data_IF_134637421890
#
_entry.id   IF_134637421890
#
_cell.length_a   1.000
_cell.length_b   1.000
_cell.length_c   1.000
_cell.angle_alpha   90.00
_cell.angle_beta   90.00
_cell.angle_gamma   90.00
#
_symmetry.space_group_name_H-M   'P 1'
#
loop_
_entity.id
_entity.type
_entity.pdbx_description
1 polymer ?
#
# COMPACT_ATOMS: atom_id res chain seq x y z
N UNK A 1 47.09 -32.87 -3.71
CA UNK A 1 45.37 -33.18 -4.41
C UNK A 1 44.52 -32.58 -3.06
N UNK A 2 44.43 -33.78 -2.19
CA UNK A 2 43.85 -34.05 -1.30
C UNK A 2 43.62 -32.32 -0.03
N UNK A 3 44.75 -31.93 0.01
CA UNK A 3 44.60 -30.27 0.62
C UNK A 3 43.77 -29.57 0.54
N UNK A 4 43.87 -29.51 -1.70
CA UNK A 4 42.93 -28.49 -2.14
C UNK A 4 41.59 -28.65 -2.16
N UNK A 5 41.56 -29.95 -2.04
CA UNK A 5 39.61 -30.26 -2.50
C UNK A 5 39.67 -30.00 -0.50
N UNK A 6 39.84 -30.20 0.31
CA UNK A 6 39.58 -30.02 1.76
C UNK A 6 39.51 -27.83 2.04
N UNK A 7 40.35 -27.63 1.31
CA UNK A 7 40.27 -25.68 1.93
C UNK A 7 38.99 -25.50 0.49
N UNK A 8 39.08 -26.22 -0.50
CA UNK A 8 37.45 -25.69 -1.09
C UNK A 8 35.80 -26.12 -0.64
N UNK A 9 36.58 -27.36 0.13
CA UNK A 9 35.33 -28.08 0.61
C UNK A 9 34.73 -27.34 1.74
N UNK A 10 35.69 -26.83 2.54
CA UNK A 10 35.44 -26.33 3.74
C UNK A 10 34.78 -24.96 4.14
N UNK A 11 34.88 -24.02 3.15
CA UNK A 11 33.51 -23.01 3.45
C UNK A 11 32.53 -23.05 2.47
N UNK A 12 32.29 -24.47 1.29
CA UNK A 12 31.17 -24.82 1.03
C UNK A 12 30.43 -25.83 2.12
N UNK A 13 31.08 -25.99 2.80
CA UNK A 13 30.41 -26.75 3.92
C UNK A 13 30.15 -25.90 4.66
N UNK A 14 31.03 -24.44 5.64
CA UNK A 14 30.62 -23.78 5.76
C UNK A 14 29.34 -22.79 5.40
N UNK A 15 29.28 -22.52 4.25
CA UNK A 15 28.22 -21.69 3.56
C UNK A 15 26.86 -22.78 3.58
N UNK A 16 26.92 -23.98 3.21
CA UNK A 16 25.66 -25.01 3.92
C UNK A 16 25.19 -25.32 4.93
N UNK A 17 25.92 -24.79 6.12
CA UNK A 17 25.31 -24.74 7.25
C UNK A 17 24.49 -23.46 7.93
N UNK A 18 24.58 -22.62 6.86
CA UNK A 18 23.77 -21.38 7.50
C UNK A 18 22.12 -21.61 6.80
N UNK A 19 21.49 -22.98 7.68
CA UNK A 19 20.21 -23.23 7.86
C UNK A 19 19.61 -21.76 8.36
N UNK A 20 18.92 -20.74 7.86
CA UNK A 20 18.36 -19.26 8.30
C UNK A 20 18.02 -19.75 9.90
N UNK A 21 18.58 -19.87 10.50
CA UNK A 21 18.23 -19.02 12.55
C UNK A 21 17.21 -17.63 11.68
N UNK A 22 16.67 -17.92 12.86
CA UNK A 22 15.82 -16.52 13.22
C UNK A 22 16.49 -15.61 13.87
N UNK A 23 16.22 -14.32 13.19
CA UNK A 23 17.52 -13.52 13.27
C UNK A 23 17.61 -12.90 15.43
N UNK A 24 18.95 -13.24 15.97
CA UNK A 24 18.65 -13.27 17.35
C UNK A 24 19.59 -11.73 17.27
N UNK A 25 19.19 -10.97 17.79
CA UNK A 25 19.82 -9.36 18.04
C UNK A 25 20.24 -9.22 19.35
N UNK A 26 21.62 -8.29 19.11
CA UNK A 26 22.04 -8.69 20.45
C UNK A 26 21.73 -7.66 21.87
N UNK A 27 21.54 -7.90 22.83
CA UNK A 27 20.64 -7.44 24.10
C UNK A 27 21.01 -5.98 24.05
N UNK A 28 22.25 -5.42 23.51
CA UNK A 28 22.77 -4.24 23.52
C UNK A 28 21.70 -3.40 23.02
N UNK A 29 20.85 -4.31 21.39
CA UNK A 29 20.20 -3.35 20.87
C UNK A 29 18.68 -3.18 21.37
N UNK A 30 18.27 -3.94 21.87
CA UNK A 30 16.39 -4.67 22.72
C UNK A 30 16.51 -3.29 23.61
N UNK A 31 15.10 -3.17 23.70
CA UNK A 31 14.61 -2.30 24.45
C UNK A 31 13.42 -3.41 25.14
N UNK A 32 13.02 -3.32 26.69
CA UNK A 32 11.71 -3.31 27.60
C UNK A 32 11.13 -1.81 27.27
N UNK A 33 10.23 -1.39 27.10
CA UNK A 33 9.47 0.26 27.40
C UNK A 33 8.53 0.15 28.26
N UNK A 34 9.41 0.56 29.22
CA UNK A 34 8.41 0.48 31.11
C UNK A 34 6.94 0.40 30.71
N UNK A 35 6.46 1.15 30.03
CA UNK A 35 5.31 1.81 29.97
C UNK A 35 4.40 0.96 28.68
N UNK A 36 5.17 -0.12 28.39
CA UNK A 36 4.34 -1.14 27.46
C UNK A 36 4.02 -2.57 28.18
N UNK A 37 5.03 -2.60 29.35
CA UNK A 37 5.34 -3.78 30.34
C UNK A 37 3.58 -3.38 31.10
N UNK A 38 3.05 -4.98 31.69
CA UNK A 38 2.03 -4.93 32.19
C UNK A 38 1.48 -5.58 31.44
N UNK A 39 -0.17 -5.11 31.82
CA UNK A 39 -1.70 -5.83 31.42
C UNK A 39 -2.15 -4.25 30.34
N UNK A 40 -2.60 -5.14 29.27
CA UNK A 40 -2.85 -4.06 27.95
C UNK A 40 -4.32 -4.54 27.86
N UNK A 41 -4.90 -3.31 27.69
CA UNK A 41 -6.38 -3.89 26.63
C UNK A 41 -5.87 -3.48 25.44
N UNK A 42 -6.58 -4.40 24.79
CA UNK A 42 -6.16 -4.72 23.21
C UNK A 42 -7.72 -4.23 22.64
N UNK A 43 -7.59 -3.19 21.76
CA UNK A 43 -9.04 -3.40 20.65
C UNK A 43 -8.28 -3.77 19.69
N UNK A 44 -8.83 -4.63 18.94
CA UNK A 44 -8.86 -5.27 17.74
C UNK A 44 -9.77 -4.45 16.63
N UNK A 45 -10.01 -4.04 15.46
CA UNK A 45 -10.89 -3.31 14.46
C UNK A 45 -12.03 -4.07 14.32
N UNK A 46 -12.10 -5.54 14.85
CA UNK A 46 -13.45 -5.74 14.86
C UNK A 46 -14.01 -6.54 16.29
N UNK A 47 -14.51 -5.41 16.91
CA UNK A 47 -14.66 -5.48 18.41
C UNK A 47 -15.50 -6.55 18.48
N UNK A 48 -15.44 -8.09 18.39
CA UNK A 48 -16.31 -9.11 19.18
C UNK A 48 -15.99 -9.36 20.32
N UNK A 49 -14.83 -8.91 21.31
CA UNK A 49 -14.82 -8.90 22.53
C UNK A 49 -13.76 -8.17 23.03
N UNK A 50 -13.80 -7.91 24.41
CA UNK A 50 -12.39 -7.24 25.14
C UNK A 50 -11.71 -7.94 25.57
N UNK A 51 -10.66 -7.89 24.77
CA UNK A 51 -9.38 -8.67 24.69
C UNK A 51 -8.25 -8.02 26.04
N UNK A 52 -7.46 -8.89 26.80
CA UNK A 52 -5.66 -8.63 27.38
C UNK A 52 -4.91 -9.41 27.18
N UNK A 53 -4.18 -8.02 26.96
CA UNK A 53 -2.47 -8.67 26.50
C UNK A 53 -1.43 -8.53 27.96
N UNK A 54 -0.78 -9.44 28.15
CA UNK A 54 0.13 -9.26 28.96
C UNK A 54 1.20 -9.46 28.73
N UNK A 55 2.12 -8.05 28.99
CA UNK A 55 3.76 -7.56 28.27
C UNK A 55 4.40 -8.08 29.34
N UNK A 56 5.41 -8.90 29.67
CA UNK A 56 6.49 -9.17 30.35
C UNK A 56 7.93 -8.91 29.95
N UNK A 57 8.69 -8.64 31.06
CA UNK A 57 10.37 -9.05 30.73
C UNK A 57 11.09 -9.83 30.48
N UNK A 58 11.44 -10.14 29.45
CA UNK A 58 12.63 -11.40 29.09
C UNK A 58 14.00 -11.59 29.87
N UNK A 59 14.44 -12.01 30.40
CA UNK A 59 15.67 -12.36 31.27
C UNK A 59 16.82 -11.97 29.78
N UNK A 60 16.26 -12.15 28.86
CA UNK A 60 17.52 -11.77 27.55
C UNK A 60 17.23 -10.42 26.78
N UNK A 61 16.66 -9.70 27.29
CA UNK A 61 16.28 -8.35 27.28
C UNK A 61 15.06 -8.21 26.17
N UNK A 62 14.53 -9.32 25.92
CA UNK A 62 13.18 -9.02 24.77
C UNK A 62 11.71 -8.97 25.59
N UNK A 63 10.84 -9.07 25.27
CA UNK A 63 9.50 -9.00 25.98
C UNK A 63 8.75 -10.12 25.43
N UNK A 64 8.11 -10.73 26.54
CA UNK A 64 7.16 -11.62 25.94
C UNK A 64 5.67 -11.69 26.64
N UNK A 65 4.99 -11.66 25.41
CA UNK A 65 3.54 -11.16 24.88
C UNK A 65 2.76 -12.50 24.96
N UNK A 66 1.47 -12.43 26.36
CA UNK A 66 1.02 -13.38 26.36
C UNK A 66 -0.37 -13.07 26.17
N UNK A 67 -1.70 -13.66 25.34
CA UNK A 67 -2.78 -12.98 24.73
C UNK A 67 -3.50 -13.74 25.75
N UNK A 68 -5.18 -13.31 26.12
CA UNK A 68 -6.23 -14.21 26.54
C UNK A 68 -6.95 -14.94 26.06
N UNK A 69 -6.88 -14.75 24.53
CA UNK A 69 -7.30 -15.97 23.95
C UNK A 69 -6.59 -17.56 23.48
N UNK A 70 -6.87 -17.96 24.46
CA UNK A 70 -6.18 -19.48 24.35
C UNK A 70 -4.79 -20.25 24.34
N UNK A 71 -3.85 -19.23 25.39
CA UNK A 71 -3.06 -19.59 25.93
C UNK A 71 -1.71 -20.20 24.75
N UNK A 72 -1.93 -19.23 23.33
CA UNK A 72 -0.72 -18.98 22.83
C UNK A 72 0.54 -18.09 23.57
N UNK A 73 0.87 -18.73 23.93
CA UNK A 73 2.50 -17.49 24.49
C UNK A 73 3.36 -17.79 23.22
N UNK A 74 3.50 -16.34 22.89
CA UNK A 74 4.58 -16.03 22.03
C UNK A 74 6.22 -15.48 23.17
N UNK A 75 6.76 -17.09 23.69
CA UNK A 75 7.81 -16.87 24.53
C UNK A 75 8.65 -15.57 24.56
N UNK A 76 9.21 -15.07 23.41
CA UNK A 76 10.23 -14.75 23.63
C UNK A 76 10.09 -13.44 22.36
N UNK A 77 9.65 -12.35 22.16
CA UNK A 77 9.64 -11.05 21.34
C UNK A 77 10.57 -10.56 21.30
N UNK A 78 11.03 -9.93 20.59
CA UNK A 78 12.23 -8.48 20.88
C UNK A 78 11.75 -7.35 20.22
N UNK A 79 12.32 -5.99 20.97
CA UNK A 79 11.79 -4.62 20.75
C UNK A 79 13.18 -3.80 20.13
N UNK A 80 13.13 -3.27 19.12
CA UNK A 80 13.82 -2.80 18.33
C UNK A 80 13.57 -1.30 18.44
N UNK A 81 14.52 -0.35 18.55
CA UNK A 81 14.00 1.49 18.29
C UNK A 81 14.59 1.47 16.61
N UNK A 82 13.43 1.93 16.27
CA UNK A 82 13.50 2.32 14.64
C UNK A 82 13.95 3.76 14.47
N UNK A 83 13.24 4.35 13.50
CA UNK A 83 13.68 5.90 12.86
C UNK A 83 12.56 6.87 13.89
N UNK A 84 13.10 7.42 15.26
CA UNK A 84 12.04 8.12 16.06
C UNK A 84 12.13 7.75 16.95
N UNK A 85 12.35 8.36 18.56
CA UNK A 85 12.45 8.19 19.91
C UNK A 85 10.80 7.18 20.37
N UNK A 86 9.69 7.01 19.42
CA UNK A 86 8.60 6.36 19.82
C UNK A 86 8.29 5.97 18.64
N UNK A 87 9.09 4.71 17.74
CA UNK A 87 8.69 3.82 16.80
C UNK A 87 9.37 2.89 17.18
N UNK A 88 9.15 1.69 16.94
CA UNK A 88 9.81 0.54 16.93
C UNK A 88 9.44 -0.48 16.34
N UNK A 89 10.51 -1.52 16.62
CA UNK A 89 10.37 -2.67 15.19
C UNK A 89 9.84 -4.26 16.50
N UNK A 90 8.87 -4.55 16.58
CA UNK A 90 8.74 -5.36 17.13
C UNK A 90 8.37 -6.97 16.16
N UNK A 91 9.39 -7.74 16.42
CA UNK A 91 9.67 -9.00 16.02
C UNK A 91 9.30 -10.17 16.65
N UNK A 92 8.23 -10.80 16.13
CA UNK A 92 7.21 -11.91 16.37
C UNK A 92 7.65 -13.17 16.29
N UNK A 93 8.44 -13.96 17.22
CA UNK A 93 8.75 -15.26 17.08
C UNK A 93 7.29 -16.18 17.35
N UNK A 94 6.93 -16.77 15.75
CA UNK A 94 5.67 -17.76 16.30
C UNK A 94 5.75 -18.76 15.98
N UNK A 95 6.58 -19.42 16.03
CA UNK A 95 7.38 -21.26 16.04
C UNK A 95 9.03 -20.83 15.81
N UNK A 96 9.52 -21.99 15.56
CA UNK A 96 10.89 -22.05 15.85
C UNK A 96 11.70 -21.67 14.19
N UNK A 97 10.88 -21.33 13.39
CA UNK A 97 11.06 -21.41 11.36
C UNK A 97 11.14 -19.81 11.25
N UNK A 98 9.43 -19.21 11.57
CA UNK A 98 9.04 -17.98 11.12
C UNK A 98 9.32 -16.91 12.08
N UNK A 99 9.58 -15.84 11.75
CA UNK A 99 9.71 -14.30 12.08
C UNK A 99 8.55 -13.37 11.36
N UNK A 100 7.17 -12.91 12.50
CA UNK A 100 6.90 -12.08 11.66
C UNK A 100 7.90 -10.33 12.25
N UNK A 101 7.46 -9.51 11.72
CA UNK A 101 7.77 -7.83 11.86
C UNK A 101 6.10 -6.89 11.85
N UNK A 102 6.00 -6.28 13.32
CA UNK A 102 5.16 -5.05 13.03
C UNK A 102 6.03 -3.82 13.72
N UNK A 103 5.46 -3.07 13.16
CA UNK A 103 5.69 -1.44 13.90
C UNK A 103 5.06 -1.13 14.96
N UNK A 104 5.57 -1.03 16.12
CA UNK A 104 5.03 -0.46 17.35
C UNK A 104 5.20 0.67 17.89
N UNK A 105 4.59 1.70 17.83
CA UNK A 105 4.31 2.77 17.94
C UNK A 105 3.86 3.64 19.40
N UNK A 106 4.73 4.30 19.90
CA UNK A 106 4.10 5.36 21.23
C UNK A 106 2.85 6.26 20.66
N UNK A 107 1.51 6.44 21.00
CA UNK A 107 0.65 7.29 20.72
C UNK A 107 0.89 8.43 21.10
N UNK A 108 -0.04 9.69 20.78
CA UNK A 108 0.04 10.89 22.24
C UNK A 108 -0.98 11.16 23.41
N UNK A 109 -2.26 9.80 22.87
CA UNK A 109 -2.79 9.65 23.92
C UNK A 109 -1.77 8.39 24.94
N UNK A 110 -0.08 8.18 25.45
CA UNK A 110 0.04 7.08 25.67
C UNK A 110 -0.52 5.49 25.53
N UNK A 111 -1.30 5.77 24.64
CA UNK A 111 -1.60 4.10 23.83
C UNK A 111 -0.70 3.53 23.36
N UNK A 112 -0.58 2.28 22.89
CA UNK A 112 0.41 1.76 21.29
C UNK A 112 -0.25 1.05 20.78
N UNK A 113 0.04 1.99 19.80
CA UNK A 113 -0.73 1.23 18.24
C UNK A 113 0.88 0.22 17.62
N UNK A 114 0.07 -1.16 17.24
CA UNK A 114 0.58 -2.13 16.47
C UNK A 114 0.23 -2.09 15.01
N UNK A 115 0.99 -1.73 14.07
CA UNK A 115 0.88 -1.76 12.49
C UNK A 115 1.23 -3.38 12.27
N UNK A 116 0.68 -4.03 11.16
CA UNK A 116 1.39 -4.94 10.90
C UNK A 116 1.88 -4.16 9.55
N UNK A 117 3.02 -4.55 9.03
CA UNK A 117 4.21 -4.75 8.20
C UNK A 117 3.98 -5.63 6.46
N UNK A 118 4.09 -5.16 5.62
CA UNK A 118 3.59 -5.87 4.18
C UNK A 118 3.96 -4.67 3.25
N UNK A 119 3.99 -5.88 2.01
CA UNK A 119 4.02 -5.74 0.67
C UNK A 119 2.69 -5.13 0.08
N UNK A 120 1.65 -4.69 -0.41
CA UNK A 120 0.89 -4.28 -0.83
C UNK A 120 0.23 -5.27 -1.77
N UNK A 121 -0.32 -6.22 -2.32
CA UNK A 121 0.01 -7.51 -2.83
C UNK A 121 -1.16 -7.38 -3.41
N UNK A 122 -2.46 -6.55 -3.26
CA UNK A 122 -3.69 -6.94 -4.14
C UNK A 122 -3.78 -5.55 -4.64
N UNK A 123 -2.71 -4.77 -4.64
CA UNK A 123 -2.95 -3.52 -5.69
C UNK A 123 -2.59 -3.63 -7.10
N UNK A 124 -3.18 -2.67 -8.03
CA UNK A 124 -2.53 -2.78 -9.53
C UNK A 124 -1.30 -2.37 -9.35
N UNK A 125 -0.34 -1.98 -8.47
CA UNK A 125 1.18 -1.84 -8.23
C UNK A 125 1.76 -2.91 -7.95
N UNK A 126 1.33 -3.63 -7.20
CA UNK A 126 1.90 -4.74 -6.61
C UNK A 126 3.54 -5.44 -7.16
N UNK A 127 3.34 -5.43 -8.43
CA UNK A 127 5.05 -5.68 -9.30
C UNK A 127 5.56 -4.41 -9.20
N UNK A 128 5.44 -3.49 -9.03
CA UNK A 128 6.75 -2.65 -9.20
C UNK A 128 7.01 -1.81 -7.65
N UNK A 129 6.64 -2.30 -6.71
CA UNK A 129 5.82 -1.93 -5.48
C UNK A 129 7.40 -2.87 -4.70
N UNK A 130 6.98 -4.65 -4.88
CA UNK A 130 7.44 -5.71 -5.02
C UNK A 130 9.15 -5.34 -5.25
N UNK A 131 9.14 -4.91 -6.72
CA UNK A 131 10.37 -4.76 -7.03
C UNK A 131 11.47 -3.93 -6.84
N UNK A 132 10.57 -2.91 -6.10
CA UNK A 132 11.48 -1.44 -5.50
C UNK A 132 12.11 -2.15 -4.35
N UNK A 133 10.97 -2.73 -3.46
CA UNK A 133 11.68 -3.46 -2.00
C UNK A 133 12.31 -4.71 -1.99
N UNK A 134 12.18 -5.58 -3.02
CA UNK A 134 13.45 -6.13 -3.34
C UNK A 134 14.69 -5.48 -3.39
N UNK A 135 14.62 -4.48 -4.25
CA UNK A 135 16.11 -3.29 -4.66
C UNK A 135 16.67 -3.21 -3.53
N UNK A 136 15.64 -2.77 -2.07
CA UNK A 136 15.71 -1.89 -1.11
C UNK A 136 17.01 -2.92 -0.33
N UNK A 137 15.85 -4.24 -0.11
CA UNK A 137 16.79 -5.14 0.52
C UNK A 137 17.98 -6.06 0.14
N UNK A 138 17.95 -6.34 -1.61
CA UNK A 138 19.31 -6.39 -2.03
C UNK A 138 20.86 -5.78 -1.55
N UNK A 139 20.33 -4.56 -1.25
CA UNK A 139 21.19 -3.46 -0.65
C UNK A 139 21.74 -3.76 0.67
N UNK A 140 21.07 -4.27 1.52
CA UNK A 140 21.24 -4.60 2.70
C UNK A 140 21.87 -6.21 2.64
N UNK A 141 22.23 -7.25 1.49
CA UNK A 141 21.92 -8.56 1.24
C UNK A 141 20.92 -9.31 1.69
N UNK A 142 19.82 -8.73 1.72
CA UNK A 142 18.78 -9.56 2.04
C UNK A 142 17.96 -10.09 0.78
N UNK A 143 17.41 -10.95 0.82
CA UNK A 143 15.98 -11.32 -0.44
C UNK A 143 14.70 -11.05 0.27
N UNK A 144 13.74 -10.57 -0.75
CA UNK A 144 12.20 -10.89 0.08
C UNK A 144 11.50 -11.99 -1.14
N UNK A 145 11.27 -12.66 -0.17
CA UNK A 145 10.30 -13.32 -0.97
C UNK A 145 8.86 -12.87 -0.42
N UNK A 146 7.84 -12.89 -1.81
CA UNK A 146 6.27 -12.45 -1.57
C UNK A 146 5.48 -13.48 -2.38
N UNK A 147 5.03 -14.36 -1.43
CA UNK A 147 3.77 -15.27 -1.35
C UNK A 147 2.46 -14.72 -0.85
N UNK A 148 2.26 -15.43 0.22
CA UNK A 148 0.91 -15.62 0.78
C UNK A 148 1.53 -14.76 2.16
N UNK A 149 2.73 -14.58 2.24
CA UNK A 149 2.96 -13.33 3.53
C UNK A 149 4.43 -12.57 2.53
N UNK A 150 4.59 -11.75 3.50
CA UNK A 150 6.35 -11.24 3.22
C UNK A 150 6.97 -11.82 3.98
N UNK A 151 8.30 -12.22 3.66
CA UNK A 151 8.90 -12.91 4.57
C UNK A 151 10.58 -12.76 4.06
N UNK A 152 11.42 -12.41 4.74
CA UNK A 152 13.03 -11.91 4.58
C UNK A 152 13.67 -12.96 4.57
N UNK A 153 14.06 -13.35 3.33
CA UNK A 153 15.16 -14.23 3.40
C UNK A 153 16.41 -14.13 3.13
N UNK A 154 17.27 -15.62 3.57
CA UNK A 154 18.68 -15.39 4.00
C UNK A 154 19.53 -14.52 3.32
N UNK A 155 20.61 -14.28 3.75
CA UNK A 155 21.62 -14.85 4.66
C UNK A 155 20.88 -13.40 5.87
N UNK A 156 19.91 -14.27 6.69
CA UNK A 156 19.29 -13.61 7.95
C UNK A 156 20.31 -12.94 8.75
N UNK A 157 20.98 -11.77 8.79
CA UNK A 157 22.02 -11.75 9.92
C UNK A 157 21.05 -10.10 10.54
N UNK A 158 20.77 -10.49 12.57
CA UNK A 158 20.38 -9.55 12.56
C UNK A 158 20.79 -8.05 12.33
N UNK A 159 22.00 -7.74 12.00
CA UNK A 159 22.55 -6.73 11.55
C UNK A 159 22.34 -6.10 9.90
N UNK A 160 21.75 -7.05 9.43
CA UNK A 160 21.16 -7.16 7.82
C UNK A 160 19.84 -6.93 8.23
N UNK A 161 19.16 -7.36 8.75
CA UNK A 161 17.60 -7.21 9.04
C UNK A 161 17.19 -5.81 9.96
N UNK A 162 18.14 -5.45 10.76
CA UNK A 162 18.09 -3.71 11.63
C UNK A 162 18.35 -2.58 10.68
N UNK A 163 19.28 -3.08 9.74
CA UNK A 163 19.87 -1.99 8.42
C UNK A 163 18.90 -1.93 7.84
N UNK A 164 18.67 -3.07 7.21
CA UNK A 164 17.08 -2.81 6.39
C UNK A 164 16.03 -1.83 7.05
N UNK A 165 15.39 -2.46 8.26
CA UNK A 165 14.17 -1.68 8.84
C UNK A 165 15.09 -0.05 9.27
N UNK A 166 16.02 0.13 9.01
CA UNK A 166 16.34 1.08 9.27
C UNK A 166 16.43 2.10 8.26
N UNK A 167 16.46 1.92 7.19
CA UNK A 167 16.29 2.29 5.87
C UNK A 167 14.92 2.96 5.89
N UNK A 168 15.23 4.10 5.73
CA UNK A 168 13.65 5.20 5.31
C UNK A 168 12.99 4.78 3.95
N UNK A 169 13.60 4.43 3.08
CA UNK A 169 13.18 3.74 2.14
C UNK A 169 12.42 2.26 1.81
N UNK A 170 13.14 1.67 2.67
CA UNK A 170 12.35 0.09 3.04
C UNK A 170 10.84 0.64 4.07
N UNK A 171 11.17 1.87 5.05
CA UNK A 171 9.81 1.22 5.61
C UNK A 171 8.88 1.73 5.25
N UNK A 172 8.95 3.34 4.06
CA UNK A 172 8.17 3.83 3.24
C UNK A 172 7.73 3.26 2.30
N UNK A 173 7.95 2.03 1.65
CA UNK A 173 7.73 1.30 0.92
C UNK A 173 6.65 -0.21 1.28
N UNK A 174 6.90 -0.02 2.74
CA UNK A 174 5.80 -1.26 3.06
C UNK A 174 4.31 -0.13 3.30
N UNK A 175 3.50 -1.29 3.34
CA UNK A 175 1.89 -1.22 3.49
C UNK A 175 2.25 -0.73 5.22
N UNK A 176 1.28 -0.25 5.83
CA UNK A 176 1.43 -0.39 7.43
C UNK A 176 -0.01 -0.35 7.74
N UNK A 177 -0.60 -1.16 8.14
CA UNK A 177 -2.48 -0.91 8.30
C UNK A 177 -2.05 -1.51 10.00
N UNK A 178 -2.77 -0.62 10.46
CA UNK A 178 -3.49 -1.02 11.67
C UNK A 178 -3.92 -2.19 12.22
N UNK A 179 -3.51 -3.19 13.23
CA UNK A 179 -3.93 -4.18 13.44
C UNK A 179 -4.60 -4.25 14.95
N UNK A 180 -3.93 -3.55 15.84
CA UNK A 180 -4.34 -3.21 17.15
C UNK A 180 -3.87 -1.55 17.87
N UNK A 181 -4.99 -1.49 19.03
CA UNK A 181 -4.54 -0.62 19.92
C UNK A 181 -4.58 -1.09 21.23
N UNK A 182 -3.45 -0.88 22.40
CA UNK A 182 -2.94 -1.32 23.19
C UNK A 182 -2.95 -0.65 24.22
N UNK A 183 -4.02 -0.53 25.27
CA UNK A 183 -4.40 0.71 26.31
C UNK A 183 -3.31 0.43 27.62
N UNK A 184 -3.09 1.08 28.26
CA UNK A 184 -2.61 0.89 29.77
C UNK A 184 -4.39 0.72 30.61
N UNK A 185 -3.76 -0.04 31.38
CA UNK A 185 -5.30 -0.58 32.56
C UNK A 185 -6.01 1.00 33.48
N UNK A 186 -6.69 1.26 33.30
CA UNK A 186 -7.48 2.44 33.30
C UNK A 186 -7.14 3.83 32.82
N UNK A 187 -7.00 3.85 31.99
CA UNK A 187 -6.52 4.31 30.18
C UNK A 187 -8.34 5.13 30.78
N UNK A 188 -8.44 6.51 31.14
CA UNK A 188 -10.32 7.19 31.28
C UNK A 188 -10.07 7.84 30.13
N UNK A 189 -9.79 7.30 29.20
CA UNK A 189 -10.50 8.27 27.58
C UNK A 189 -11.81 7.42 27.35
N UNK A 190 -12.29 8.78 26.83
CA UNK A 190 -13.91 8.31 26.58
C UNK A 190 -13.71 7.12 25.36
N UNK A 191 -14.27 6.13 25.13
CA UNK A 191 -14.15 4.89 24.04
C UNK A 191 -14.06 5.52 22.69
N UNK A 192 -14.31 6.29 22.43
CA UNK A 192 -13.91 7.06 20.96
C UNK A 192 -12.51 7.85 20.95
N UNK A 193 -12.24 8.59 21.77
CA UNK A 193 -11.53 9.69 21.46
C UNK A 193 -9.43 8.78 21.16
N UNK A 194 -9.45 7.48 21.88
CA UNK A 194 -7.86 6.56 21.70
C UNK A 194 -8.36 6.32 20.52
N UNK A 195 -9.60 5.71 19.43
CA UNK A 195 -10.10 5.37 18.06
C UNK A 195 -9.97 5.74 17.30
N UNK A 196 -9.69 7.26 17.48
CA UNK A 196 -9.87 7.68 15.94
C UNK A 196 -8.65 7.99 15.70
N UNK A 197 -8.46 7.55 14.25
CA UNK A 197 -7.02 7.69 13.20
C UNK A 197 -6.22 8.55 14.09
N UNK A 198 -4.96 8.56 14.14
CA UNK A 198 -4.06 9.26 14.85
C UNK A 198 -4.13 10.98 13.59
N UNK A 199 -4.60 12.37 14.24
CA UNK A 199 -4.87 13.16 13.69
C UNK A 199 -3.47 13.32 12.49
N UNK A 200 -2.42 12.56 12.62
CA UNK A 200 -1.20 13.06 12.03
C UNK A 200 -1.50 11.76 10.67
N UNK A 201 -2.13 10.95 10.81
CA UNK A 201 -2.35 9.61 9.69
C UNK A 201 -2.69 10.71 8.50
N UNK A 202 -2.33 9.24 7.47
CA UNK A 202 -2.48 10.09 5.96
C UNK A 202 -3.36 9.34 5.37
N UNK A 203 -4.87 10.07 5.44
CA UNK A 203 -6.07 9.45 5.04
C UNK A 203 -6.12 9.16 3.84
N UNK A 204 -7.28 8.51 3.10
CA UNK A 204 -7.33 8.13 1.56
C UNK A 204 -7.51 9.30 0.94
N UNK A 205 -7.14 9.82 -0.36
CA UNK A 205 -7.25 10.93 -0.94
C UNK A 205 -7.28 10.68 -2.47
N UNK A 206 -8.26 11.23 -3.14
CA UNK A 206 -8.11 10.56 -4.88
C UNK A 206 -6.65 11.45 -5.53
N UNK A 207 -6.02 10.71 -6.20
CA UNK A 207 -5.07 11.26 -6.72
C UNK A 207 -5.18 12.32 -8.09
N UNK A 208 -5.05 13.25 -8.29
CA UNK A 208 -5.30 14.22 -9.00
C UNK A 208 -4.18 14.93 -9.55
N UNK A 209 -4.71 15.19 -10.95
CA UNK A 209 -3.28 16.26 -11.90
C UNK A 209 -3.78 17.56 -11.84
N UNK A 210 -2.99 18.43 -11.31
CA UNK A 210 -3.21 19.68 -11.77
C UNK A 210 -2.99 20.51 -13.36
N UNK A 211 -3.83 20.32 -13.53
CA UNK A 211 -3.83 20.63 -15.47
C UNK A 211 -4.74 22.14 -15.73
N UNK A 212 -4.00 22.75 -17.00
CA UNK A 212 -4.73 23.97 -17.16
C UNK A 212 -5.94 23.38 -18.02
N UNK A 213 -7.62 23.95 -18.06
CA UNK A 213 -8.00 23.53 -19.12
C UNK A 213 -8.13 23.17 -20.43
N UNK A 214 -8.17 21.83 -21.13
CA UNK A 214 -7.45 22.02 -22.57
C UNK A 214 -6.59 21.97 -22.84
N UNK A 215 -5.63 21.23 -21.74
CA UNK A 215 -3.97 20.63 -21.76
C UNK A 215 -4.06 19.38 -22.51
N UNK A 216 -5.19 18.01 -21.94
CA UNK A 216 -5.26 16.93 -22.15
C UNK A 216 -5.32 16.24 -23.38
N UNK A 217 -6.87 16.99 -24.37
CA UNK A 217 -5.97 17.18 -25.79
C UNK A 217 -5.04 17.40 -26.33
N UNK A 218 -3.60 17.67 -25.99
CA UNK A 218 -2.94 18.12 -26.68
C UNK A 218 -1.26 16.55 -25.92
N UNK A 219 -1.36 16.05 -25.07
CA UNK A 219 -0.40 15.37 -24.60
C UNK A 219 -0.64 14.12 -25.75
N UNK A 220 0.69 14.20 -26.38
CA UNK A 220 1.48 13.12 -27.25
C UNK A 220 1.31 11.46 -26.26
N UNK A 221 0.90 10.56 -26.98
CA UNK A 221 1.18 9.11 -26.45
C UNK A 221 0.54 8.29 -25.75
N UNK A 222 -1.44 8.73 -26.19
CA UNK A 222 -2.60 8.38 -25.47
C UNK A 222 -2.62 7.26 -26.07
N UNK A 223 -3.03 6.47 -24.70
CA UNK A 223 -3.19 4.50 -25.55
C UNK A 223 -4.46 4.70 -26.17
N UNK A 224 -4.88 4.04 -26.97
CA UNK A 224 -6.32 3.90 -27.79
C UNK A 224 -7.09 2.03 -27.52
N UNK A 225 -7.11 1.87 -26.46
CA UNK A 225 -7.16 -0.07 -26.50
C UNK A 225 -8.38 -0.08 -27.29
N UNK A 226 -8.07 -1.18 -28.43
CA UNK A 226 -9.54 -2.14 -28.93
C UNK A 226 -10.84 -1.89 -28.15
N UNK A 227 -12.02 -1.98 -28.60
CA UNK A 227 -12.89 -2.17 -27.79
C UNK A 227 -13.30 -1.42 -26.86
N UNK A 228 -12.73 -0.29 -26.21
CA UNK A 228 -13.13 0.53 -25.53
C UNK A 228 -14.28 1.80 -26.37
N UNK A 229 -14.14 2.08 -27.21
CA UNK A 229 -15.19 2.75 -27.64
C UNK A 229 -16.17 1.93 -28.33
N UNK A 230 -17.29 2.25 -27.89
CA UNK A 230 -18.46 1.37 -28.00
C UNK A 230 -19.76 2.07 -27.55
N UNK A 231 -21.09 1.03 -26.91
CA UNK A 231 -22.16 1.10 -26.25
C UNK A 231 -21.94 0.28 -25.39
N UNK A 232 -21.83 0.72 -24.05
CA UNK A 232 -22.06 0.40 -22.68
C UNK A 232 -23.72 -0.05 -21.72
N UNK A 233 -23.66 -0.68 -20.95
CA UNK A 233 -24.56 -0.75 -19.80
C UNK A 233 -23.46 0.20 -18.51
N UNK A 234 -23.56 1.04 -18.23
CA UNK A 234 -22.64 1.77 -16.85
C UNK A 234 -23.86 0.95 -15.41
N UNK A 235 -23.13 0.24 -14.62
CA UNK A 235 -23.52 0.19 -13.52
C UNK A 235 -23.51 1.57 -12.67
N UNK A 236 -25.25 1.91 -12.45
CA UNK A 236 -25.61 2.64 -11.72
C UNK A 236 -26.40 2.77 -10.48
N UNK A 237 -26.30 2.65 -9.62
CA UNK A 237 -27.54 2.52 -8.59
C UNK A 237 -28.66 3.43 -8.12
N UNK A 238 -28.24 4.78 -9.07
CA UNK A 238 -29.35 5.53 -8.74
C UNK A 238 -29.95 5.80 -10.08
N UNK A 239 -30.32 4.58 -11.14
CA UNK A 239 -31.09 4.22 -12.37
C UNK A 239 -32.01 3.81 -12.10
N UNK A 240 -33.34 3.42 -12.48
CA UNK A 240 -34.45 2.92 -12.48
C UNK A 240 -33.70 1.34 -12.46
N UNK A 241 -33.24 0.64 -13.34
CA UNK A 241 -32.86 -0.49 -13.39
C UNK A 241 -31.49 -0.72 -13.09
N UNK A 242 -30.68 -0.20 -12.36
CA UNK A 242 -29.04 -0.28 -12.15
C UNK A 242 -28.29 -0.01 -13.00
N UNK A 243 -28.80 -0.29 -13.85
CA UNK A 243 -27.76 0.13 -14.96
C UNK A 243 -28.57 1.60 -16.08
N UNK A 244 -27.37 2.09 -16.43
CA UNK A 244 -27.58 3.21 -17.71
C UNK A 244 -26.92 2.90 -18.75
N UNK A 245 -27.76 3.13 -20.08
CA UNK A 245 -27.04 3.02 -21.35
C UNK A 245 -25.89 4.21 -21.20
N UNK A 246 -24.68 3.87 -21.31
CA UNK A 246 -23.72 4.88 -21.63
C UNK A 246 -22.59 4.37 -23.35
N UNK A 247 -22.21 5.36 -24.26
CA UNK A 247 -21.51 5.77 -25.20
C UNK A 247 -20.26 6.25 -24.68
N UNK A 248 -19.02 5.41 -25.55
CA UNK A 248 -17.96 5.87 -25.12
C UNK A 248 -17.54 6.03 -26.86
N UNK A 249 -17.56 7.13 -27.12
CA UNK A 249 -16.49 7.74 -28.40
C UNK A 249 -15.26 8.49 -28.43
N UNK A 250 -14.23 7.78 -29.35
CA UNK A 250 -12.62 8.01 -29.20
C UNK A 250 -13.18 9.55 -30.12
N UNK A 251 -12.05 10.55 -30.13
CA UNK A 251 -12.18 11.15 -30.47
C UNK A 251 -10.72 11.35 -31.60
N UNK A 252 -11.01 12.55 -32.30
CA UNK A 252 -9.96 13.05 -33.13
C UNK A 252 -8.26 13.29 -32.69
N UNK A 253 -8.32 13.91 -30.85
CA UNK A 253 -7.50 14.15 -29.96
C UNK A 253 -6.81 13.10 -29.29
N UNK A 254 -7.72 11.92 -29.97
CA UNK A 254 -7.15 10.47 -29.36
C UNK A 254 -7.67 10.59 -27.49
N UNK A 255 -8.30 11.43 -27.31
CA UNK A 255 -9.36 10.54 -26.07
C UNK A 255 -10.84 10.58 -26.16
N UNK A 256 -11.16 10.11 -25.48
CA UNK A 256 -12.33 9.21 -25.06
C UNK A 256 -13.35 10.17 -24.56
N UNK A 257 -14.37 10.54 -25.34
CA UNK A 257 -15.52 11.17 -24.39
C UNK A 257 -16.31 10.08 -24.14
N UNK A 258 -17.00 10.16 -22.67
CA UNK A 258 -18.53 8.89 -21.71
C UNK A 258 -19.61 9.70 -21.79
N UNK A 259 -20.27 9.65 -22.57
CA UNK A 259 -21.88 10.00 -22.03
C UNK A 259 -22.85 9.00 -21.75
N UNK A 260 -23.78 9.40 -21.11
CA UNK A 260 -24.63 9.13 -20.47
C UNK A 260 -26.50 9.74 -20.65
N UNK A 261 -27.22 9.27 -21.41
CA UNK A 261 -28.90 9.39 -21.24
C UNK A 261 -29.03 10.67 -20.35
N UNK A 262 -28.77 10.87 -19.22
CA UNK A 262 -29.04 11.50 -18.34
C UNK A 262 -28.32 12.92 -17.78
N UNK A 263 -26.91 12.61 -17.89
CA UNK A 263 -26.39 14.14 -17.75
C UNK A 263 -24.98 13.90 -18.07
N UNK A 264 -23.95 14.84 -17.95
CA UNK A 264 -22.23 14.81 -17.78
C UNK A 264 -21.83 13.78 -19.12
N UNK A 265 -20.82 14.86 -19.54
CA UNK A 265 -19.70 13.80 -20.71
C UNK A 265 -18.69 14.46 -19.74
N UNK A 266 -17.67 13.04 -19.80
CA UNK A 266 -16.54 12.78 -18.92
C UNK A 266 -15.55 12.77 -20.40
N UNK A 267 -14.10 13.95 -20.32
CA UNK A 267 -12.98 13.38 -21.17
C UNK A 267 -12.15 12.08 -20.23
N UNK A 268 -11.63 11.31 -20.94
CA UNK A 268 -10.74 9.95 -20.70
C UNK A 268 -9.43 10.33 -21.02
N UNK A 269 -8.19 10.67 -20.76
CA UNK A 269 -7.19 10.17 -21.21
C UNK A 269 -6.59 9.26 -20.79
N UNK A 270 -6.28 8.50 -21.75
CA UNK A 270 -5.78 6.89 -21.09
C UNK A 270 -4.29 6.93 -21.46
N UNK A 271 -3.71 6.32 -20.90
CA UNK A 271 -1.96 5.77 -21.00
C UNK A 271 -1.64 4.43 -20.85
N UNK A 272 -0.48 3.76 -21.70
CA UNK A 272 -0.24 2.62 -21.14
C UNK A 272 0.12 2.16 -19.73
N UNK A 273 -0.23 1.33 -19.49
CA UNK A 273 0.21 0.24 -18.05
C UNK A 273 0.70 -0.90 -17.56
N UNK A 274 -0.05 -1.49 -18.31
CA UNK A 274 0.19 -3.19 -18.54
C UNK A 274 -0.62 -3.60 -19.62
N UNK A 275 -0.54 -2.63 -21.34
CA UNK A 275 -1.24 -3.50 -22.27
C UNK A 275 -1.45 -4.50 -22.27
N UNK A 276 -0.40 -5.46 -22.45
CA UNK A 276 -0.47 -7.24 -22.47
C UNK A 276 -1.87 -7.31 -21.71
N UNK A 277 -1.59 -7.12 -20.43
CA UNK A 277 -2.72 -7.60 -19.49
C UNK A 277 -4.34 -6.62 -19.71
N UNK A 278 -4.33 -5.66 -20.83
CA UNK A 278 -5.15 -5.16 -20.94
C UNK A 278 -5.52 -3.91 -19.55
N UNK A 279 -4.60 -3.44 -18.99
CA UNK A 279 -4.66 -2.19 -18.13
C UNK A 279 -3.94 -0.93 -18.31
N UNK A 280 -4.65 0.04 -17.93
CA UNK A 280 -4.26 1.16 -18.41
C UNK A 280 -4.41 2.40 -17.16
N UNK A 281 -3.89 3.43 -17.18
CA UNK A 281 -4.41 4.62 -16.31
C UNK A 281 -4.96 5.10 -17.13
N UNK A 282 -5.90 6.44 -16.68
CA UNK A 282 -6.78 7.37 -17.10
C UNK A 282 -6.82 8.77 -16.33
N UNK A 283 -6.39 9.63 -17.08
CA UNK A 283 -6.82 11.06 -16.53
C UNK A 283 -8.75 10.69 -16.72
N UNK A 284 -9.26 11.11 -15.73
CA UNK A 284 -10.71 12.06 -15.68
C UNK A 284 -11.04 13.05 -15.65
N UNK A 285 -11.23 14.04 -16.51
CA UNK A 285 -11.28 15.53 -16.43
C UNK A 285 -13.51 15.02 -16.72
N UNK A 286 -13.59 15.93 -14.86
CA UNK A 286 -15.23 16.10 -14.92
C UNK A 286 -15.34 17.30 -15.56
N UNK A 287 -15.90 17.55 -16.26
CA UNK A 287 -16.58 18.90 -16.75
C UNK A 287 -17.58 19.48 -16.08
N UNK A 288 -17.80 20.02 -14.57
CA UNK A 288 -18.89 20.46 -13.97
C UNK A 288 -18.91 21.63 -14.97
N UNK A 289 -20.35 21.92 -15.22
CA UNK A 289 -20.99 23.03 -15.53
C UNK A 289 -21.21 24.02 -14.73
N UNK A 290 -20.79 24.76 -13.60
CA UNK A 290 -21.25 25.64 -13.39
C UNK A 290 -20.24 26.58 -13.45
N UNK A 291 -21.02 27.74 -14.17
CA UNK A 291 -20.41 29.12 -14.50
C UNK A 291 -19.92 30.12 -13.64
N UNK A 292 -20.27 29.87 -12.58
CA UNK A 292 -19.48 30.31 -11.21
C UNK A 292 -17.93 29.82 -10.61
N UNK A 293 -17.50 28.47 -10.87
CA UNK A 293 -16.51 28.30 -10.03
C UNK A 293 -16.33 26.78 -10.91
N UNK A 294 -15.80 26.68 -12.47
CA UNK A 294 -15.51 25.17 -12.94
C UNK A 294 -14.00 24.74 -11.63
N UNK A 295 -15.19 23.65 -10.98
CA UNK A 295 -13.42 22.71 -10.07
C UNK A 295 -13.63 21.84 -11.35
N UNK A 296 -12.50 21.97 -12.23
CA UNK A 296 -12.03 20.39 -12.78
C UNK A 296 -11.53 19.12 -11.86
N UNK A 297 -12.42 18.44 -11.63
CA UNK A 297 -11.95 17.59 -10.72
C UNK A 297 -10.78 16.37 -12.18
N UNK A 298 -9.79 16.59 -11.89
CA UNK A 298 -8.93 15.74 -13.06
C UNK A 298 -8.10 15.18 -11.93
N UNK A 299 -8.99 13.58 -12.00
CA UNK A 299 -8.35 12.37 -11.22
C UNK A 299 -7.92 11.14 -12.04
N UNK A 300 -6.72 10.31 -11.68
CA UNK A 300 -6.38 9.58 -12.29
C UNK A 300 -6.83 8.29 -12.05
N UNK A 301 -7.22 7.20 -12.77
CA UNK A 301 -7.92 6.16 -12.66
C UNK A 301 -7.91 4.87 -13.25
N UNK A 302 -7.56 3.75 -12.52
CA UNK A 302 -6.81 2.98 -13.09
C UNK A 302 -7.84 1.68 -14.30
N UNK A 303 -8.26 1.51 -15.14
CA UNK A 303 -9.20 1.47 -15.79
C UNK A 303 -8.45 -0.46 -16.99
N UNK A 304 -9.01 -0.88 -16.04
CA UNK A 304 -8.88 -2.72 -16.89
C UNK A 304 -9.87 -3.31 -17.66
N UNK A 305 -9.61 -4.02 -18.33
CA UNK A 305 -10.47 -4.81 -19.46
C UNK A 305 -10.88 -5.97 -18.82
N UNK A 306 -12.51 -6.28 -18.92
CA UNK A 306 -12.51 -7.34 -18.55
C UNK A 306 -12.98 -8.25 -19.79
N UNK A 307 -13.39 -9.53 -19.24
CA UNK A 307 -14.13 -10.21 -20.23
C UNK A 307 -15.55 -9.91 -20.43
N UNK A 308 -16.73 -8.87 -19.97
CA UNK A 308 -17.73 -8.73 -20.22
C UNK A 308 -17.49 -7.07 -20.44
N UNK A 309 -16.60 -6.59 -19.91
CA UNK A 309 -16.10 -5.32 -20.59
C UNK A 309 -14.82 -4.44 -20.17
N UNK A 310 -15.35 -2.91 -18.99
CA UNK A 310 -14.26 -2.38 -18.64
C UNK A 310 -14.71 -1.86 -16.97
N UNK A 311 -13.58 -1.64 -16.38
CA UNK A 311 -13.81 -1.51 -14.77
C UNK A 311 -12.69 -0.09 -14.89
N UNK A 312 -13.51 0.77 -14.27
CA UNK A 312 -12.49 2.01 -14.03
C UNK A 312 -12.47 2.30 -12.12
N UNK A 313 -11.48 2.54 -11.53
CA UNK A 313 -11.39 2.18 -10.29
C UNK A 313 -10.45 3.83 -10.37
N UNK A 314 -10.86 4.83 -9.27
CA UNK A 314 -9.83 5.62 -8.97
C UNK A 314 -8.57 5.53 -8.03
N UNK A 315 -7.77 6.00 -8.89
CA UNK A 315 -6.02 5.89 -7.54
C UNK A 315 -6.31 7.13 -6.61
N UNK A 316 -6.24 6.16 -5.29
CA UNK A 316 -6.35 6.88 -4.12
C UNK A 316 -4.58 7.16 -3.42
N UNK A 317 -4.25 8.20 -2.53
CA UNK A 317 -3.35 7.85 -2.14
C UNK A 317 -3.71 6.51 -0.66
N UNK A 318 -2.58 5.35 -0.49
CA UNK A 318 -3.08 4.24 0.43
C UNK A 318 -3.15 5.04 1.98
N UNK A 319 -3.53 4.70 2.62
CA UNK A 319 -4.15 5.35 4.11
C UNK A 319 -2.54 4.27 5.00
N UNK A 320 -2.33 5.39 5.51
CA UNK A 320 -0.82 5.27 6.11
C UNK A 320 -1.41 5.46 7.98
N UNK A 321 -1.55 4.74 8.91
CA UNK A 321 -2.27 4.85 9.90
C UNK A 321 -0.60 4.35 11.30
N UNK A 322 0.03 5.54 10.62
CA UNK A 322 1.48 5.71 11.63
C UNK A 322 1.41 6.63 12.23
N UNK A 323 2.05 7.12 12.98
CA UNK A 323 3.22 8.31 13.32
C UNK A 323 3.26 9.17 11.81
N UNK A 324 3.13 10.50 12.88
CA UNK A 324 4.33 11.29 11.71
C UNK A 324 4.84 11.51 11.14
N UNK A 325 6.24 10.86 12.02
CA UNK A 325 7.40 10.52 11.39
C UNK A 325 7.14 9.71 9.77
N UNK A 326 6.90 8.53 10.10
CA UNK A 326 6.56 7.39 9.22
C UNK A 326 5.85 8.08 8.11
N UNK A 327 4.58 8.79 8.36
CA UNK A 327 3.45 9.42 7.50
C UNK A 327 4.69 10.61 6.49
N UNK A 328 5.26 11.49 7.18
CA UNK A 328 6.17 12.37 6.46
C UNK A 328 6.90 11.38 5.33
N UNK A 329 7.72 10.32 6.05
CA UNK A 329 8.68 9.61 5.47
C UNK A 329 8.08 9.08 4.07
N UNK A 330 6.88 8.66 4.25
CA UNK A 330 5.64 8.11 2.81
C UNK A 330 6.12 9.28 2.02
N UNK A 331 5.25 10.31 2.16
CA UNK A 331 5.38 11.91 1.91
C UNK A 331 6.92 12.23 0.69
N UNK A 332 7.51 12.34 2.20
CA UNK A 332 8.78 12.54 1.08
C UNK A 332 9.40 11.39 -0.18
N UNK A 333 9.22 10.36 0.06
CA UNK A 333 9.27 9.58 -0.94
C UNK A 333 8.96 9.57 -1.94
N UNK A 334 7.36 10.01 -1.96
CA UNK A 334 6.42 10.23 -3.21
C UNK A 334 6.77 11.25 -3.78
N UNK A 335 7.31 12.77 -2.58
CA UNK A 335 7.80 13.57 -3.53
C UNK A 335 8.62 13.31 -4.18
N UNK A 336 9.60 12.60 -3.73
CA UNK A 336 11.21 12.57 -4.40
C UNK A 336 11.11 12.06 -5.64
N UNK A 337 10.55 10.56 -5.55
CA UNK A 337 9.95 9.85 -7.02
C UNK A 337 9.43 10.99 -8.08
N UNK A 338 8.26 11.89 -7.58
CA UNK A 338 7.19 12.95 -8.41
C UNK A 338 8.69 13.44 -9.29
N UNK A 339 9.43 14.17 -8.54
CA UNK A 339 10.61 15.15 -8.72
C UNK A 339 11.51 14.75 -10.09
N UNK A 340 11.98 12.87 -9.31
CA UNK A 340 12.84 12.43 -10.13
C UNK A 340 12.05 12.86 -12.16
N UNK A 341 10.61 12.45 -11.94
CA UNK A 341 9.89 12.55 -13.52
C UNK A 341 9.41 13.86 -13.97
N UNK A 342 10.44 14.77 -13.38
CA UNK A 342 10.04 16.25 -13.56
C UNK A 342 8.58 16.56 -13.20
N UNK A 343 7.89 16.23 -12.61
CA UNK A 343 6.63 16.37 -11.85
C UNK A 343 6.78 16.95 -9.94
N UNK A 344 5.86 17.62 -9.63
CA UNK A 344 5.75 17.88 -8.11
C UNK A 344 4.63 17.08 -7.61
N UNK A 345 4.74 16.60 -6.34
CA UNK A 345 3.49 15.94 -5.47
C UNK A 345 3.46 17.01 -4.30
N UNK A 346 1.86 17.22 -4.09
CA UNK A 346 1.59 18.16 -2.86
C UNK A 346 0.87 17.19 -1.69
N UNK A 347 1.12 16.24 -1.93
CA UNK A 347 0.01 14.76 -1.31
C UNK A 347 -1.32 14.36 -1.52
N UNK A 348 -2.01 15.18 -2.84
CA UNK A 348 -3.03 14.35 -3.59
C UNK A 348 -2.96 14.49 -4.98
N UNK A 349 -2.25 16.06 -5.23
CA UNK A 349 -2.03 15.89 -6.61
C UNK A 349 -0.82 16.44 -7.44
N UNK A 350 -0.67 15.75 -8.68
CA UNK A 350 0.63 16.42 -9.56
C UNK A 350 0.67 16.97 -9.92
N UNK A 351 1.59 18.36 -10.22
CA UNK A 351 1.48 19.37 -11.10
C UNK A 351 2.88 18.91 -11.90
N UNK A 352 3.13 19.80 -13.10
CA UNK A 352 4.02 19.89 -14.14
C UNK A 352 4.24 19.14 -15.23
N UNK A 353 2.81 18.53 -15.49
CA UNK A 353 2.99 17.34 -16.84
C UNK A 353 3.02 17.66 -17.95
N UNK A 354 3.60 17.74 -18.97
CA UNK A 354 4.25 17.88 -19.75
C UNK A 354 3.98 17.08 -21.27
N UNK A 355 3.78 15.53 -20.82
CA UNK A 355 3.79 14.73 -21.50
C UNK A 355 3.36 13.29 -20.60
N UNK A 356 2.40 12.69 -21.41
CA UNK A 356 2.22 11.09 -20.87
C UNK A 356 3.01 9.88 -20.45
N UNK A 357 4.32 10.12 -21.01
CA UNK A 357 5.54 9.57 -20.69
C UNK A 357 5.79 10.01 -19.16
N UNK A 358 5.58 10.80 -18.78
CA UNK A 358 5.93 11.33 -17.23
C UNK A 358 5.08 10.45 -16.83
N UNK A 359 3.66 10.28 -16.74
CA UNK A 359 2.95 10.11 -16.14
C UNK A 359 3.73 8.29 -16.18
N UNK A 360 3.24 7.64 -17.21
CA UNK A 360 3.77 6.30 -16.96
C UNK A 360 4.91 5.75 -16.60
N UNK A 361 6.16 6.73 -16.51
CA UNK A 361 7.22 6.56 -15.94
C UNK A 361 6.90 6.49 -14.43
N UNK A 362 6.15 7.59 -14.10
CA UNK A 362 5.83 7.75 -12.49
C UNK A 362 5.29 6.55 -12.04
N UNK A 363 4.07 5.98 -12.56
CA UNK A 363 3.49 4.87 -12.42
C UNK A 363 4.12 3.87 -12.26
N UNK A 364 5.42 3.89 -13.27
CA UNK A 364 6.39 2.56 -13.07
C UNK A 364 7.38 2.81 -11.96
N UNK A 365 7.14 3.48 -10.72
CA UNK A 365 8.08 3.90 -10.26
C UNK A 365 7.81 3.38 -9.19
N UNK A 366 8.38 2.47 -8.31
CA UNK A 366 7.84 1.40 -7.15
C UNK A 366 7.78 2.65 -5.99
N UNK A 367 8.79 3.43 -6.25
CA UNK A 367 9.23 4.36 -4.70
C UNK A 367 7.64 5.82 -4.84
N UNK A 368 7.42 5.63 -6.06
CA UNK A 368 5.75 6.29 -5.85
C UNK A 368 4.63 5.78 -5.49
N UNK A 369 4.65 4.75 -6.34
CA UNK A 369 3.18 3.37 -6.30
C UNK A 369 3.33 2.61 -4.84
N UNK A 370 4.40 2.86 -3.81
CA UNK A 370 4.18 2.04 -2.75
C UNK A 370 3.04 2.85 -1.94
N UNK A 371 3.29 4.27 -2.19
CA UNK A 371 2.09 4.83 -1.45
C UNK A 371 0.68 5.27 -1.85
N UNK A 372 0.14 4.07 -2.94
CA UNK A 372 -0.92 4.12 -3.46
C UNK A 372 -1.88 2.93 -3.74
N UNK A 373 -3.34 3.07 -4.00
CA UNK A 373 -4.01 2.30 -3.91
C UNK A 373 -4.99 2.53 -4.86
N UNK A 374 -5.79 1.45 -4.99
CA UNK A 374 -7.38 2.08 -5.65
C UNK A 374 -8.24 1.51 -4.69
N UNK A 375 -9.46 2.66 -5.15
CA UNK A 375 -10.89 2.34 -4.35
C UNK A 375 -11.60 1.50 -5.46
N UNK A 376 -11.70 0.33 -4.20
CA UNK A 376 -12.57 -0.72 -4.89
C UNK A 376 -13.93 -0.62 -4.14
N UNK A 377 -14.63 0.26 -3.12
CA UNK A 377 -15.47 0.51 -2.84
C UNK A 377 -16.63 0.99 -3.65
N UNK A 378 -15.73 2.03 -4.66
CA UNK A 378 -16.46 2.68 -5.70
C UNK A 378 -16.40 2.45 -7.24
N UNK A 379 -16.60 1.17 -7.53
CA UNK A 379 -16.03 0.62 -8.66
C UNK A 379 -17.26 0.97 -9.82
N UNK A 380 -16.58 1.95 -10.87
CA UNK A 380 -17.27 2.89 -11.94
C UNK A 380 -17.24 1.00 -12.60
N UNK A 381 -18.21 0.22 -13.81
CA UNK A 381 -18.09 -0.52 -14.49
C UNK A 381 -18.96 -0.97 -15.77
N UNK A 382 -18.67 -1.05 -16.86
CA UNK A 382 -18.94 -0.53 -18.40
C UNK A 382 -19.51 -1.74 -19.27
N UNK A 383 -20.27 -2.70 -18.89
CA UNK A 383 -20.53 -4.16 -19.46
C UNK A 383 -21.03 -3.86 -20.79
N UNK A 384 -20.01 -4.86 -21.89
CA UNK A 384 -20.73 -4.87 -22.79
C UNK A 384 -22.27 -5.23 -23.71
N UNK A 385 -22.83 -4.85 -24.34
CA UNK A 385 -24.53 -5.27 -24.96
C UNK A 385 -24.79 -6.54 -24.74
N UNK A 386 -22.82 -8.02 -25.86
CA UNK A 386 -23.29 -8.50 -25.68
C UNK A 386 -23.21 -9.28 -23.91
N UNK A 387 -22.51 -9.15 -23.56
CA UNK A 387 -21.86 -10.08 -21.93
C UNK A 387 -23.70 -9.65 -21.37
N UNK A 388 -24.34 -8.88 -21.77
CA UNK A 388 -25.84 -8.55 -20.80
C UNK A 388 -26.85 -9.27 -21.62
N UNK A 389 -26.82 -9.71 -22.66
CA UNK A 389 -27.70 -10.82 -22.95
C UNK A 389 -27.47 -12.25 -22.89
N UNK A 390 -25.96 -12.49 -23.19
CA UNK A 390 -25.85 -13.75 -22.73
C UNK A 390 -25.81 -13.98 -21.12
N UNK A 391 -25.98 -13.40 -19.93
CA UNK A 391 -26.22 -13.09 -18.58
C UNK A 391 -27.70 -13.92 -18.66
N UNK A 392 -28.55 -12.67 -19.18
CA UNK A 392 -29.53 -12.46 -19.35
C UNK A 392 -30.78 -13.89 -20.02
N UNK A 393 -29.54 -14.62 -20.86
CA UNK A 393 -30.39 -15.93 -21.31
C UNK A 393 -29.83 -17.01 -20.54
N UNK A 394 -29.07 -17.13 -19.62
CA UNK A 394 -28.33 -18.22 -18.58
C UNK A 394 -28.95 -18.47 -17.36
N UNK A 395 -30.61 -17.29 -16.74
CA UNK A 395 -30.90 -17.47 -16.17
C UNK A 395 -32.31 -17.95 -16.54
#
# INVERSE_FOLDING_TARGET
MIRRLCTAMLPLLLAACFQSENPHFERSVLVQPADLLGQRLNIDDAPSSIAYDLFRRDKNGGVIWVTDRKGAETTHNQVIPLAGPDSFLFVMNTDEETVQYAVLERLKSRAWGMSTIELSRETPFADQNVAYARSIAARHGLSLHVGDGTTIESPLTADAVLALFRDPEFLGALSMQRSTILLAPGARAAPGEELRLDPDSMPPALVGVNLQPGTLGRLDGLAKPEGLAGRYLQANPYHEDGLLPTTVRLLDTGQFEVSTKDSRRVLLSLFPFNEAEGQYLAIKDLEYADEDNPSHAVSIEYVVRTSDGWIFQSVTVQECVARSAIVAMHRDLMKRAALRHGLTWNGSDLSGLKSIGQLAALFGDGQFTSGLTVDDEHVERLFSHESIQSKLLDE
#
